data_IF_883757141705
#
_entry.id   IF_883757141705
#
_cell.length_a   1.000
_cell.length_b   1.000
_cell.length_c   1.000
_cell.angle_alpha   90.00
_cell.angle_beta   90.00
_cell.angle_gamma   90.00
#
_symmetry.space_group_name_H-M   'P 1'
#
loop_
_entity.id
_entity.type
_entity.pdbx_description
1 polymer ?
#
# COMPACT_ATOMS: atom_id res chain seq x y z
N UNK A 1 -7.80 1.56 5.07
CA UNK A 1 -7.93 -0.06 5.49
C UNK A 1 -7.25 -0.54 6.21
N UNK A 2 -6.03 0.02 7.25
CA UNK A 2 -5.73 -0.53 8.10
C UNK A 2 -6.54 0.10 9.55
N UNK A 3 -7.13 1.22 9.29
CA UNK A 3 -8.08 1.28 10.70
C UNK A 3 -9.75 0.46 10.56
N UNK A 4 -9.93 0.14 9.45
CA UNK A 4 -11.19 -0.78 9.15
C UNK A 4 -11.15 -1.88 9.66
N UNK A 5 -9.70 -2.41 9.60
CA UNK A 5 -9.21 -3.71 9.43
C UNK A 5 -8.90 -3.79 10.98
N UNK A 6 -8.87 -2.83 11.79
CA UNK A 6 -8.69 -3.12 13.59
C UNK A 6 -9.80 -2.94 13.92
N UNK A 7 -10.36 -2.10 13.59
CA UNK A 7 -12.06 -2.44 14.13
C UNK A 7 -12.60 -3.22 13.91
N UNK A 8 -12.85 -4.15 12.81
CA UNK A 8 -13.42 -5.22 12.30
C UNK A 8 -13.05 -6.21 13.14
N UNK A 9 -11.36 -6.69 13.45
CA UNK A 9 -10.60 -7.74 13.94
C UNK A 9 -10.98 -7.26 15.73
N UNK A 10 -11.08 -6.31 16.33
CA UNK A 10 -11.68 -6.17 17.68
C UNK A 10 -13.20 -6.21 17.88
N UNK A 11 -14.12 -6.00 16.67
CA UNK A 11 -15.62 -6.31 17.05
C UNK A 11 -16.04 -7.66 16.51
N UNK A 12 -15.17 -8.29 15.46
CA UNK A 12 -15.97 -9.10 15.04
C UNK A 12 -15.19 -10.55 14.97
N UNK A 13 -13.78 -10.73 15.83
CA UNK A 13 -13.20 -11.56 15.98
C UNK A 13 -12.58 -11.81 17.29
N UNK A 14 -12.19 -12.94 17.57
CA UNK A 14 -10.95 -13.14 19.05
C UNK A 14 -9.51 -12.60 19.04
N UNK A 15 -8.75 -11.86 18.05
CA UNK A 15 -8.17 -10.98 17.66
C UNK A 15 -7.66 -9.71 18.48
N UNK A 16 -6.67 -9.62 18.49
CA UNK A 16 -5.99 -7.99 19.01
C UNK A 16 -5.12 -8.18 17.96
N UNK A 17 -5.53 -6.75 17.51
CA UNK A 17 -3.94 -6.05 16.43
C UNK A 17 -3.28 -5.72 17.16
N UNK A 18 -1.82 -6.35 17.49
CA UNK A 18 -0.51 -5.80 17.92
C UNK A 18 0.07 -4.84 17.09
N UNK A 19 -0.21 -4.78 15.75
CA UNK A 19 0.74 -4.18 15.00
C UNK A 19 0.67 -4.02 13.53
N UNK A 20 1.23 -3.45 12.57
CA UNK A 20 0.63 -3.44 11.29
C UNK A 20 2.48 -2.95 9.94
N UNK A 21 2.12 -3.40 9.10
CA UNK A 21 3.22 -2.84 8.33
C UNK A 21 2.76 -2.72 6.49
N UNK A 22 3.43 -1.43 6.20
CA UNK A 22 3.59 -1.30 4.90
C UNK A 22 4.36 -1.82 4.08
N UNK A 23 4.16 -2.83 3.15
CA UNK A 23 5.27 -3.36 2.82
C UNK A 23 5.05 -2.76 1.05
N UNK A 24 6.43 -1.76 0.63
CA UNK A 24 6.03 -1.49 -0.86
C UNK A 24 6.93 -2.60 -1.56
N UNK A 25 6.31 -2.62 -2.71
CA UNK A 25 6.80 -3.70 -3.80
C UNK A 25 7.61 -3.20 -4.20
N UNK A 26 8.68 -4.24 -4.63
CA UNK A 26 10.32 -3.90 -5.36
C UNK A 26 10.13 -3.24 -6.53
N UNK A 27 11.35 -3.34 -7.32
CA UNK A 27 11.12 -2.10 -8.43
C UNK A 27 11.56 -3.04 -9.44
N UNK A 28 11.51 -4.30 -9.19
CA UNK A 28 11.79 -5.61 -9.98
C UNK A 28 9.95 -5.90 -10.44
N UNK A 29 9.10 -5.40 -10.03
CA UNK A 29 7.68 -5.61 -10.25
C UNK A 29 7.42 -5.41 -12.32
N UNK A 30 8.30 -4.15 -12.12
CA UNK A 30 8.43 -3.33 -13.19
C UNK A 30 6.76 -2.85 -14.26
N UNK A 31 5.60 -2.54 -13.02
CA UNK A 31 4.61 -2.51 -13.19
C UNK A 31 5.00 -1.16 -14.12
N UNK A 32 3.92 -0.29 -14.92
CA UNK A 32 3.96 0.47 -15.83
C UNK A 32 3.78 2.08 -14.66
N UNK A 33 4.51 2.98 -14.92
CA UNK A 33 4.12 4.64 -13.81
C UNK A 33 4.83 3.53 -12.59
N UNK A 34 5.23 2.68 -12.02
CA UNK A 34 5.93 3.12 -10.63
C UNK A 34 7.42 2.97 -10.52
N UNK A 35 6.69 4.33 -9.62
CA UNK A 35 8.34 5.17 -9.30
C UNK A 35 9.02 4.65 -8.64
N UNK A 36 10.66 4.70 -8.44
CA UNK A 36 11.53 4.05 -8.12
C UNK A 36 11.08 3.73 -6.57
N UNK A 37 11.81 2.21 -6.23
CA UNK A 37 11.18 2.02 -4.79
C UNK A 37 11.35 2.93 -3.37
N UNK A 38 12.59 3.44 -3.74
CA UNK A 38 13.34 5.02 -2.60
C UNK A 38 12.32 5.66 -2.56
N UNK A 39 11.90 6.34 -3.42
CA UNK A 39 10.22 7.47 -3.50
C UNK A 39 9.19 6.80 -2.61
N UNK A 40 9.38 5.34 -2.87
CA UNK A 40 7.43 4.76 -2.63
C UNK A 40 7.82 4.34 -0.78
N UNK A 41 9.02 4.17 -0.61
CA UNK A 41 9.32 3.88 0.97
C UNK A 41 9.27 5.22 1.68
N UNK A 42 9.66 6.15 1.24
CA UNK A 42 9.64 7.16 1.45
C UNK A 42 8.30 8.22 1.85
N UNK A 43 7.59 7.86 0.83
CA UNK A 43 6.45 8.58 0.98
C UNK A 43 5.37 7.76 1.67
N UNK A 44 5.67 6.54 1.68
CA UNK A 44 5.20 5.71 2.81
C UNK A 44 5.25 5.85 4.23
N UNK A 45 6.44 5.96 4.94
CA UNK A 45 7.16 6.64 6.16
C UNK A 45 6.37 8.24 6.22
N UNK A 46 6.44 9.07 5.80
CA UNK A 46 5.54 10.55 5.32
C UNK A 46 4.12 10.01 6.02
N UNK A 47 3.61 9.17 5.38
CA UNK A 47 2.20 9.10 5.40
C UNK A 47 1.49 8.58 6.75
N UNK A 48 2.83 7.49 7.31
CA UNK A 48 2.42 6.94 8.53
C UNK A 48 2.54 7.67 9.58
N UNK A 49 1.12 7.88 10.29
CA UNK A 49 1.50 9.17 11.61
C UNK A 49 1.41 8.37 12.37
N UNK A 50 0.83 7.12 12.90
CA UNK A 50 -0.30 6.18 13.91
C UNK A 50 1.13 5.52 14.56
N UNK A 51 1.28 5.27 15.35
CA UNK A 51 2.58 4.24 16.54
C UNK A 51 2.15 2.88 16.18
N UNK A 52 1.04 2.38 15.62
CA UNK A 52 0.89 1.09 15.47
C UNK A 52 1.35 0.05 13.97
N UNK A 53 1.42 1.34 13.05
CA UNK A 53 1.50 1.04 11.52
C UNK A 53 3.06 1.52 11.17
N UNK A 54 4.33 0.64 11.11
CA UNK A 54 5.25 0.50 10.35
C UNK A 54 5.85 0.30 9.08
N UNK A 55 6.53 0.38 7.99
CA UNK A 55 7.12 0.40 7.14
C UNK A 55 8.09 0.01 7.30
N UNK A 56 7.91 -1.16 6.17
CA UNK A 56 8.93 -2.17 6.07
C UNK A 56 9.92 -2.68 4.92
N UNK A 57 10.63 -1.35 4.74
CA UNK A 57 11.34 -1.92 3.43
C UNK A 57 11.77 -2.97 2.27
N UNK A 58 11.62 -4.59 3.09
CA UNK A 58 12.51 -5.57 3.00
C UNK A 58 12.26 -5.39 1.64
N UNK A 59 10.95 -5.92 1.07
CA UNK A 59 10.42 -6.28 -0.18
C UNK A 59 10.84 -5.79 -0.91
N UNK A 60 11.23 -4.53 -0.67
CA UNK A 60 11.35 -3.39 -1.81
C UNK A 60 12.86 -2.99 -2.25
N UNK A 61 13.60 -3.32 -1.08
CA UNK A 61 15.20 -3.53 -1.42
C UNK A 61 15.59 -4.69 -1.74
N UNK A 62 15.26 -5.76 -2.43
CA UNK A 62 15.16 -6.94 -3.44
C UNK A 62 15.39 -6.77 -4.78
N UNK A 63 16.47 -7.26 -5.46
CA UNK A 63 16.70 -6.91 -6.51
C UNK A 63 15.72 -7.66 -7.79
N UNK A 64 15.56 -8.72 -7.44
CA UNK A 64 14.41 -9.50 -7.98
C UNK A 64 12.95 -9.73 -7.60
N UNK A 65 11.98 -9.79 -8.35
CA UNK A 65 10.59 -10.10 -7.88
C UNK A 65 10.39 -10.90 -6.72
N UNK A 66 9.50 -10.75 -5.88
CA UNK A 66 9.17 -11.59 -4.75
C UNK A 66 7.78 -11.79 -4.62
N UNK A 67 7.39 -12.73 -4.63
CA UNK A 67 5.90 -13.71 -4.69
C UNK A 67 5.31 -13.01 -3.13
N UNK A 68 4.25 -12.39 -3.46
CA UNK A 68 3.56 -12.19 -1.85
C UNK A 68 3.51 -13.45 -0.71
N UNK A 69 3.52 -14.53 -1.06
CA UNK A 69 3.98 -15.24 -0.31
C UNK A 69 4.94 -15.39 0.56
N UNK A 70 6.43 -14.81 0.04
CA UNK A 70 7.59 -15.23 0.14
C UNK A 70 7.94 -13.77 1.27
N UNK A 71 7.38 -13.04 1.35
CA UNK A 71 6.52 -11.67 1.52
C UNK A 71 6.21 -12.06 3.27
N UNK A 72 4.96 -12.41 3.07
CA UNK A 72 4.65 -13.11 4.45
C UNK A 72 5.28 -13.98 4.77
N UNK A 73 6.46 -15.07 5.11
CA UNK A 73 6.93 -15.88 5.34
C UNK A 73 8.08 -15.04 5.88
N UNK A 74 8.75 -14.01 5.25
CA UNK A 74 9.59 -13.21 6.24
C UNK A 74 8.56 -12.67 7.40
N UNK A 75 7.97 -11.68 7.11
CA UNK A 75 7.56 -11.22 8.63
C UNK A 75 7.05 -12.24 9.50
N UNK A 76 6.30 -13.34 8.72
CA UNK A 76 5.96 -14.24 10.54
C UNK A 76 7.49 -15.47 10.88
N UNK A 77 8.58 -15.30 10.04
CA UNK A 77 9.65 -16.04 10.71
C UNK A 77 10.43 -14.82 11.70
N UNK A 78 10.23 -13.13 10.80
CA UNK A 78 11.00 -12.24 12.20
C UNK A 78 10.10 -12.11 13.63
N UNK A 79 9.18 -11.98 13.42
CA UNK A 79 7.89 -11.57 14.32
C UNK A 79 8.06 -12.70 15.05
N UNK A 80 8.11 -14.23 14.80
CA UNK A 80 8.00 -15.16 15.71
C UNK A 80 9.27 -15.86 16.48
N UNK A 81 10.26 -15.68 15.40
CA UNK A 81 11.52 -16.22 16.19
C UNK A 81 11.63 -16.77 17.64
N UNK A 82 11.46 -15.57 17.88
CA UNK A 82 11.14 -15.49 19.76
C UNK A 82 10.09 -15.88 20.26
N UNK A 83 9.22 -16.68 19.48
CA UNK A 83 7.77 -17.10 20.01
C UNK A 83 6.93 -15.99 20.19
N UNK A 84 7.15 -14.71 19.06
CA UNK A 84 5.64 -14.19 18.84
C UNK A 84 6.23 -12.65 19.77
N UNK A 85 4.97 -11.85 20.27
CA UNK A 85 5.09 -10.91 21.13
C UNK A 85 4.87 -11.42 22.75
N UNK A 86 5.05 -10.33 23.64
CA UNK A 86 4.98 -10.54 25.20
C UNK A 86 3.38 -10.40 25.50
N UNK A 87 2.75 -10.69 26.06
CA UNK A 87 1.79 -10.26 26.50
C UNK A 87 1.90 -9.90 28.23
N UNK A 88 0.64 -9.23 28.29
CA UNK A 88 0.42 -8.62 29.64
C UNK A 88 1.03 -9.47 31.00
N UNK A 89 0.75 -10.44 30.94
CA UNK A 89 1.24 -11.73 31.99
C UNK A 89 2.77 -11.63 31.99
N UNK A 90 3.44 -11.96 30.83
CA UNK A 90 5.23 -12.12 30.41
C UNK A 90 5.22 -12.81 29.79
N UNK A 91 4.44 -13.67 29.20
CA UNK A 91 4.31 -14.89 27.89
C UNK A 91 3.92 -14.42 26.97
N UNK A 92 4.85 -15.19 25.92
CA UNK A 92 5.54 -15.20 24.14
C UNK A 92 4.06 -15.83 24.19
N UNK A 93 3.04 -15.03 23.44
CA UNK A 93 2.22 -15.11 22.48
C UNK A 93 2.99 -15.61 21.03
N UNK A 94 2.11 -16.69 19.65
CA UNK A 94 2.86 -16.33 18.65
C UNK A 94 1.58 -15.54 17.98
N UNK A 95 2.22 -15.01 17.07
CA UNK A 95 1.67 -13.82 16.58
C UNK A 95 1.34 -14.57 15.52
N UNK A 96 -0.38 -14.21 14.83
CA UNK A 96 -0.73 -14.43 13.25
C UNK A 96 -0.72 -13.05 12.41
N UNK A 97 0.29 -13.71 11.49
CA UNK A 97 0.72 -13.15 10.26
C UNK A 97 -0.60 -12.84 9.23
N UNK A 98 -1.31 -11.74 8.83
CA UNK A 98 -2.38 -12.28 8.04
C UNK A 98 -2.40 -10.86 6.88
N UNK A 99 -2.95 -11.26 5.61
CA UNK A 99 -2.52 -10.27 4.64
C UNK A 99 -3.87 -9.12 4.66
N UNK A 100 -3.43 -8.01 4.36
CA UNK A 100 -4.74 -6.92 4.33
C UNK A 100 -5.04 -6.02 3.24
N UNK A 101 -5.56 -6.67 2.44
CA UNK A 101 -5.54 -5.99 0.87
C UNK A 101 -7.58 -5.35 0.26
N UNK A 102 -7.16 -4.77 -0.47
CA UNK A 102 -8.60 -4.37 -1.08
C UNK A 102 -9.20 -5.64 -2.11
N UNK A 103 -10.63 -5.76 -2.20
CA UNK A 103 -11.59 -6.49 -3.22
C UNK A 103 -10.81 -7.10 -4.12
N UNK A 104 -9.99 -5.46 -4.75
CA UNK A 104 -9.48 -5.79 -6.21
C UNK A 104 -8.19 -6.85 -6.47
N UNK A 105 -8.10 -7.26 -5.36
CA UNK A 105 -6.56 -8.12 -5.20
C UNK A 105 -6.89 -9.76 -4.91
N UNK A 106 -8.28 -9.58 -4.29
CA UNK A 106 -9.17 -10.80 -4.17
C UNK A 106 -9.90 -11.42 -5.64
N UNK A 107 -9.54 -10.26 -6.49
CA UNK A 107 -10.49 -10.55 -7.54
C UNK A 107 -9.31 -10.93 -8.58
N UNK A 108 -8.14 -10.87 -8.49
CA UNK A 108 -7.00 -11.12 -9.52
C UNK A 108 -6.57 -12.63 -8.52
N UNK A 109 -6.51 -13.18 -7.02
CA UNK A 109 -6.90 -14.39 -6.83
C UNK A 109 -7.21 -15.70 -7.07
N UNK A 110 -8.85 -14.84 -7.45
CA UNK A 110 -9.47 -16.13 -8.34
C UNK A 110 -9.99 -16.09 -9.50
N UNK A 111 -8.61 -15.25 -10.37
CA UNK A 111 -8.37 -15.54 -11.62
C UNK A 111 -7.37 -16.30 -12.18
N UNK A 112 -7.94 -17.70 -12.84
CA UNK A 112 -7.03 -18.90 -13.18
C UNK A 112 -5.66 -18.55 -14.18
N UNK A 113 -4.59 -19.09 -13.43
CA UNK A 113 -3.19 -18.41 -13.92
C UNK A 113 -2.87 -17.44 -13.41
N UNK A 114 -2.98 -16.18 -12.61
CA UNK A 114 -2.66 -15.41 -12.04
C UNK A 114 -1.35 -15.77 -11.11
N UNK A 115 -2.30 -16.37 -10.29
CA UNK A 115 -1.29 -16.68 -8.89
C UNK A 115 -0.97 -18.18 -8.92
N UNK A 116 0.26 -18.64 -8.40
CA UNK A 116 0.35 -19.99 -8.44
C UNK A 116 -0.46 -20.37 -7.13
N UNK A 117 -1.16 -22.02 -7.29
CA UNK A 117 -1.99 -22.60 -6.03
C UNK A 117 -0.97 -22.90 -4.96
N UNK A 118 0.18 -22.58 -5.12
CA UNK A 118 0.95 -22.71 -3.73
C UNK A 118 1.32 -21.97 -3.30
N UNK A 119 1.35 -20.83 -4.19
CA UNK A 119 0.78 -19.24 -3.23
C UNK A 119 -0.52 -18.92 -2.98
N UNK A 120 -1.12 -19.42 -2.89
CA UNK A 120 -2.67 -18.93 -2.87
C UNK A 120 -3.08 -19.99 -1.45
N UNK A 121 -2.32 -21.20 -1.39
CA UNK A 121 -2.22 -22.03 -0.03
C UNK A 121 -1.85 -21.56 1.10
N UNK A 122 -0.13 -20.82 0.83
CA UNK A 122 0.19 -20.35 1.68
C UNK A 122 -0.69 -19.22 2.29
N UNK A 123 -0.59 -17.70 0.88
CA UNK A 123 -1.86 -16.89 1.66
C UNK A 123 -2.61 -17.11 2.59
N UNK A 124 -3.84 -17.40 1.69
CA UNK A 124 -5.06 -17.99 2.13
C UNK A 124 -5.14 -19.40 3.07
N UNK A 125 -4.25 -20.11 3.00
CA UNK A 125 -4.06 -20.96 3.77
C UNK A 125 -3.98 -21.16 5.20
N UNK A 126 -2.24 -20.41 5.05
CA UNK A 126 -1.64 -20.45 6.42
C UNK A 126 -2.22 -19.15 6.91
N UNK A 127 -1.79 -17.74 6.62
CA UNK A 127 -2.14 -16.90 6.61
C UNK A 127 -3.27 -16.38 7.11
N UNK A 128 -4.21 -16.27 6.31
CA UNK A 128 -5.47 -15.44 6.05
C UNK A 128 -5.12 -13.79 5.53
N UNK A 129 -6.38 -13.74 5.53
CA UNK A 129 -6.64 -12.53 4.84
C UNK A 129 -7.96 -11.27 5.32
N UNK A 130 -7.81 -10.51 5.75
CA UNK A 130 -8.65 -9.33 5.85
C UNK A 130 -8.89 -8.50 4.44
N UNK A 131 -9.87 -8.59 3.81
CA UNK A 131 -10.00 -7.93 2.47
C UNK A 131 -11.61 -6.64 2.74
N UNK A 132 -10.71 -5.84 2.57
CA UNK A 132 -11.59 -4.43 2.36
C UNK A 132 -12.80 -4.43 1.01
N UNK A 133 -13.77 -4.04 1.38
CA UNK A 133 -14.78 -3.92 -0.17
C UNK A 133 -14.66 -2.81 -0.39
N UNK A 134 -14.70 -2.96 -1.66
CA UNK A 134 -14.93 -1.72 -2.84
C UNK A 134 -15.82 -1.04 -3.99
N UNK A 135 -16.45 0.15 -4.20
CA UNK A 135 -17.30 0.20 -4.87
C UNK A 135 -17.10 -0.44 -5.91
N UNK A 136 -18.00 -1.45 -6.95
CA UNK A 136 -17.85 -1.81 -7.87
C UNK A 136 -17.02 -3.33 -8.14
N UNK A 137 -16.61 -4.15 -6.98
CA UNK A 137 -16.28 -4.92 -6.82
C UNK A 137 -16.88 -6.06 -5.68
N UNK A 138 -17.04 -7.29 -6.11
CA UNK A 138 -17.93 -8.33 -5.24
C UNK A 138 -17.09 -9.08 -4.56
N UNK A 139 -16.75 -9.19 -3.37
CA UNK A 139 -15.63 -9.70 -2.33
C UNK A 139 -16.06 -10.81 -2.39
N UNK A 140 -17.32 -10.98 -1.94
CA UNK A 140 -18.09 -12.25 -1.36
C UNK A 140 -18.19 -13.31 -2.38
N UNK A 141 -18.77 -12.65 -3.97
CA UNK A 141 -18.61 -13.55 -5.14
C UNK A 141 -17.41 -13.63 -5.67
N UNK A 142 -15.93 -13.65 -5.15
CA UNK A 142 -14.62 -13.93 -5.83
C UNK A 142 -14.44 -14.85 -4.44
N UNK A 143 -14.36 -15.20 -3.40
CA UNK A 143 -14.27 -15.93 -2.48
C UNK A 143 -14.91 -17.53 -2.35
N UNK A 144 -16.19 -16.96 -3.14
CA UNK A 144 -16.96 -18.10 -3.20
C UNK A 144 -16.85 -18.76 -4.84
N UNK A 145 -16.13 -18.41 -4.98
CA UNK A 145 -15.56 -18.99 -6.60
C UNK A 145 -14.79 -20.77 -5.91
N UNK A 146 -14.73 -21.20 -7.08
CA UNK A 146 -14.34 -22.58 -7.02
C UNK A 146 -12.86 -22.92 -6.24
N UNK A 147 -11.89 -22.09 -7.01
CA UNK A 147 -10.66 -21.60 -6.83
C UNK A 147 -10.52 -21.48 -4.97
N UNK A 148 -11.59 -20.46 -4.25
CA UNK A 148 -10.95 -19.55 -3.22
C UNK A 148 -12.15 -20.20 -1.92
N UNK A 149 -13.04 -20.97 -2.36
CA UNK A 149 -14.41 -21.64 -1.53
C UNK A 149 -13.83 -22.49 -0.27
N UNK A 150 -12.84 -22.51 -0.09
CA UNK A 150 -11.56 -23.37 0.36
C UNK A 150 -10.83 -23.03 1.54
N UNK A 151 -11.16 -21.33 1.34
CA UNK A 151 -10.54 -20.90 1.75
C UNK A 151 -11.10 -19.50 2.70
N UNK A 152 -12.54 -19.91 2.61
CA UNK A 152 -13.62 -18.55 3.29
C UNK A 152 -13.49 -18.33 4.69
N UNK A 153 -13.33 -19.38 4.95
CA UNK A 153 -13.14 -19.33 6.84
C UNK A 153 -11.66 -18.51 7.51
N UNK A 154 -11.03 -18.38 6.49
CA UNK A 154 -9.62 -17.83 7.31
C UNK A 154 -9.41 -16.74 5.90
N UNK A 155 -10.33 -15.68 5.56
CA UNK A 155 -10.30 -14.77 4.39
C UNK A 155 -11.80 -13.71 4.91
N UNK A 156 -11.55 -13.08 5.84
CA UNK A 156 -12.53 -12.01 6.45
C UNK A 156 -13.03 -10.90 5.67
N UNK A 157 -13.80 -10.54 4.97
CA UNK A 157 -14.30 -9.61 4.39
C UNK A 157 -14.87 -8.77 5.08
N UNK A 158 -14.55 -7.03 4.62
CA UNK A 158 -14.69 -6.05 5.42
C UNK A 158 -15.09 -4.82 4.60
N UNK A 159 -16.90 -4.92 5.12
CA UNK A 159 -17.43 -3.91 4.28
C UNK A 159 -17.09 -2.45 4.53
N UNK A 160 -17.30 -1.69 3.74
CA UNK A 160 -16.83 -0.08 3.36
C UNK A 160 -18.14 0.60 3.89
N UNK A 161 -18.36 1.07 5.14
CA UNK A 161 -19.49 1.96 5.43
C UNK A 161 -19.14 3.39 4.77
N UNK A 162 -18.06 3.88 4.65
CA UNK A 162 -17.68 5.26 4.02
C UNK A 162 -16.66 4.91 2.72
N UNK A 163 -17.54 5.01 1.44
CA UNK A 163 -16.65 5.21 0.26
C UNK A 163 -15.53 5.64 0.06
N UNK A 164 -14.12 4.89 0.20
CA UNK A 164 -12.80 5.91 -0.54
C UNK A 164 -12.87 5.45 -1.64
N UNK A 165 -12.78 6.34 -2.80
CA UNK A 165 -12.47 5.94 -4.37
C UNK A 165 -11.38 6.99 -4.44
N UNK A 166 -10.29 7.11 -3.61
CA UNK A 166 -9.09 7.56 -3.86
C UNK A 166 -8.09 6.44 -4.56
N UNK A 167 -7.56 6.17 -5.49
CA UNK A 167 -6.60 5.34 -6.10
C UNK A 167 -5.41 6.39 -6.47
N UNK A 168 -4.08 5.17 -6.50
CA UNK A 168 -2.71 5.74 -6.86
C UNK A 168 -2.79 6.16 -8.59
N UNK A 169 -3.37 5.98 -9.42
CA UNK A 169 -4.00 5.86 -11.28
C UNK A 169 -4.66 7.02 -10.68
N UNK A 170 -5.79 7.53 -10.03
CA UNK A 170 -6.25 8.55 -10.00
C UNK A 170 -5.51 9.63 -9.68
N UNK A 171 -4.68 9.96 -8.48
CA UNK A 171 -3.57 10.55 -8.06
C UNK A 171 -2.84 10.89 -8.48
N UNK A 172 -1.78 10.09 -9.77
CA UNK A 172 -1.10 10.36 -10.47
C UNK A 172 -1.44 10.74 -12.24
N UNK A 173 -3.04 10.60 -12.31
CA UNK A 173 -3.68 11.49 -13.56
C UNK A 173 -3.69 12.80 -12.73
N UNK A 174 -4.25 13.29 -11.81
CA UNK A 174 -4.12 14.52 -11.40
C UNK A 174 -3.12 15.00 -11.32
N UNK A 175 -1.73 14.64 -10.67
CA UNK A 175 -0.32 15.37 -10.67
C UNK A 175 -0.05 15.49 -12.05
N UNK A 176 -0.21 14.81 -13.15
CA UNK A 176 0.18 14.71 -14.78
C UNK A 176 -0.65 16.05 -15.52
N UNK A 177 -1.97 15.92 -14.47
CA UNK A 177 -2.56 17.39 -15.43
C UNK A 177 -2.29 18.59 -14.37
N UNK A 178 -1.20 18.50 -13.93
CA UNK A 178 -1.37 19.87 -12.50
C UNK A 178 -2.47 20.00 -11.58
N UNK A 179 -3.45 19.51 -11.35
CA UNK A 179 -4.22 19.40 -10.61
C UNK A 179 -3.62 19.10 -9.10
N UNK A 180 -4.86 19.76 -7.77
CA UNK A 180 -4.18 19.50 -6.54
C UNK A 180 -4.73 17.92 -6.32
N UNK A 181 -3.87 17.68 -5.29
CA UNK A 181 -4.11 16.34 -5.07
C UNK A 181 -4.15 16.72 -3.50
N UNK A 182 -4.22 17.79 -2.77
CA UNK A 182 -4.16 18.28 -1.35
C UNK A 182 -5.62 17.68 -0.72
N UNK A 183 -5.31 17.19 0.32
CA UNK A 183 -6.83 16.54 1.23
C UNK A 183 -7.22 14.87 0.37
N UNK A 184 -6.60 14.68 -1.01
CA UNK A 184 -6.74 13.19 -1.24
C UNK A 184 -5.44 11.96 -0.69
N UNK A 185 -4.59 12.86 -0.20
CA UNK A 185 -3.09 12.29 0.13
C UNK A 185 -3.07 13.32 1.25
N UNK A 186 -1.76 12.70 2.43
CA UNK A 186 -1.14 13.65 3.04
C UNK A 186 0.02 14.52 2.66
N UNK A 187 -0.27 15.80 3.33
CA UNK A 187 0.50 16.83 3.21
C UNK A 187 1.82 16.88 2.76
N UNK A 188 2.21 15.91 3.65
CA UNK A 188 4.01 15.74 3.72
C UNK A 188 4.15 15.03 2.78
N UNK A 189 3.47 13.82 2.11
CA UNK A 189 3.67 13.01 0.52
C UNK A 189 3.44 13.92 -0.46
N UNK A 190 2.98 15.51 -0.41
CA UNK A 190 2.37 16.22 -1.12
C UNK A 190 3.74 16.64 -1.18
N UNK A 191 4.46 17.50 -0.54
CA UNK A 191 5.48 18.25 -0.42
C UNK A 191 6.37 17.21 -0.98
N UNK A 192 6.93 16.10 -0.58
CA UNK A 192 7.89 15.08 -1.15
C UNK A 192 7.41 14.72 -2.51
N UNK A 193 6.31 14.54 -3.47
CA UNK A 193 6.08 14.73 -4.45
C UNK A 193 6.48 15.71 -5.09
N UNK A 194 6.15 17.22 -4.79
CA UNK A 194 6.54 18.03 -5.55
C UNK A 194 8.21 18.65 -5.22
N UNK A 195 9.32 18.27 -4.20
CA UNK A 195 10.05 18.75 -4.44
C UNK A 195 11.61 17.73 -4.87
N UNK A 196 10.47 16.33 -5.33
CA UNK A 196 11.17 15.16 -6.52
C UNK A 196 10.72 15.16 -7.65
N UNK A 197 9.91 15.84 -7.92
CA UNK A 197 9.05 16.09 -9.20
C UNK A 197 8.72 15.02 -9.91
N UNK A 198 8.38 14.20 -8.91
CA UNK A 198 7.58 13.16 -8.98
C UNK A 198 6.35 13.03 -9.51
N UNK A 199 5.78 12.27 -10.68
CA UNK A 199 4.53 11.49 -11.43
C UNK A 199 4.21 12.95 -12.66
N UNK A 200 5.31 13.72 -12.89
CA UNK A 200 5.33 15.00 -13.85
C UNK A 200 5.26 14.46 -15.46
N UNK A 201 5.32 14.78 -16.45
CA UNK A 201 5.47 14.83 -17.78
C UNK A 201 6.80 15.32 -17.86
N UNK A 202 7.63 14.92 -19.16
CA UNK A 202 8.90 16.08 -19.14
C UNK A 202 8.49 16.76 -20.21
N UNK A 203 7.07 17.20 -20.62
CA UNK A 203 7.33 18.46 -20.80
C UNK A 203 6.62 19.25 -20.23
N UNK A 204 5.99 18.77 -19.06
CA UNK A 204 5.79 19.77 -17.86
C UNK A 204 7.00 20.27 -17.24
N UNK A 205 7.77 19.61 -16.92
CA UNK A 205 9.09 19.69 -16.49
C UNK A 205 9.59 20.86 -16.96
N UNK A 206 9.71 20.53 -18.53
CA UNK A 206 10.32 21.95 -19.06
C UNK A 206 9.92 23.01 -19.57
N UNK A 207 8.38 22.95 -19.25
CA UNK A 207 7.75 24.68 -19.29
C UNK A 207 7.93 24.96 -18.45
N UNK A 208 7.64 24.39 -17.08
CA UNK A 208 8.22 25.15 -15.76
C UNK A 208 9.50 25.49 -15.43
N UNK A 209 10.38 25.22 -16.03
CA UNK A 209 11.90 25.38 -15.58
C UNK A 209 12.25 26.72 -16.72
N UNK A 210 11.65 26.85 -17.88
CA UNK A 210 11.43 27.92 -18.60
C UNK A 210 10.66 29.26 -18.09
N UNK A 211 9.76 28.95 -17.79
CA UNK A 211 8.81 29.96 -16.81
C UNK A 211 9.26 30.38 -15.30
N UNK A 212 10.32 29.33 -14.72
CA UNK A 212 10.99 29.78 -13.58
C UNK A 212 12.15 31.17 -14.42
N UNK A 213 13.49 30.13 -15.22
CA UNK A 213 14.10 31.37 -15.41
C UNK A 213 13.53 32.86 -16.53
N UNK A 214 12.24 32.82 -17.09
CA UNK A 214 11.52 33.92 -17.17
C UNK A 214 11.32 34.84 -16.30
N UNK A 215 10.71 34.47 -15.09
CA UNK A 215 10.07 35.09 -14.37
C UNK A 215 11.45 35.47 -13.62
N UNK A 216 12.53 35.10 -13.33
CA UNK A 216 13.75 35.50 -12.68
C UNK A 216 14.40 36.14 -13.48
N UNK A 217 14.48 36.44 -15.11
CA UNK A 217 14.88 37.72 -15.57
C UNK A 217 13.94 38.91 -15.72
N UNK A 218 12.69 38.86 -15.60
CA UNK A 218 11.80 40.05 -15.85
C UNK A 218 11.97 40.57 -14.12
N UNK A 219 12.08 39.81 -13.02
CA UNK A 219 12.82 40.55 -11.65
C UNK A 219 13.96 41.19 -11.88
N UNK A 220 15.27 40.55 -12.56
CA UNK A 220 16.46 41.00 -12.59
C UNK A 220 16.26 42.09 -13.44
N UNK A 221 15.60 42.13 -14.66
CA UNK A 221 15.53 43.84 -15.29
C UNK A 221 14.71 44.64 -14.26
N UNK A 222 13.56 44.30 -13.30
CA UNK A 222 13.40 45.67 -13.26
C UNK A 222 14.01 46.13 -11.61
N UNK A 223 14.88 45.43 -11.49
CA UNK A 223 15.86 45.70 -9.79
C UNK A 223 16.77 46.58 -10.73
N UNK A 224 17.45 46.56 -12.22
CA UNK A 224 18.75 47.62 -13.04
C UNK A 224 18.20 48.58 -12.80
N UNK A 225 16.43 48.60 -13.05
CA UNK A 225 15.89 49.86 -13.66
C UNK A 225 15.62 51.24 -12.74
N UNK A 226 15.67 50.79 -11.20
CA UNK A 226 16.04 51.35 -9.95
C UNK A 226 16.84 52.11 -9.62
#
# INVERSE_FOLDING_TARGET
MFEMARDFVKLDTSYEVVGAYLSPVGDAYKKLGLAAAEHRIKMCELAVSSSWITVDPWEALHKEYLPTADVLDHFDQEINKDGGVETATGERKRVKVSLLAGADLMETMSTPGVWSPKDLDRILGNYGAFIIERAGTDAMEAVSTASLQRFQDNTNIIPQMIKNDVSSTKIRLFLKKDLSVRYLIPDPVVKYIEAHGLYEDSETLSQRENGKSARNEDAREQASTS
#
